data_IF_065164335052
#
_entry.id   IF_065164335052
#
_cell.length_a   1.000
_cell.length_b   1.000
_cell.length_c   1.000
_cell.angle_alpha   90.00
_cell.angle_beta   90.00
_cell.angle_gamma   90.00
#
_symmetry.space_group_name_H-M   'P 1'
#
loop_
_entity.id
_entity.type
_entity.pdbx_description
1 polymer ?
#
# COMPACT_ATOMS: atom_id res chain seq x y z
N UNK A 1 -45.53 15.17 -47.55
CA UNK A 1 -46.98 14.60 -47.10
C UNK A 1 -47.60 13.23 -47.40
N UNK A 2 -47.19 12.43 -46.96
CA UNK A 2 -47.71 10.68 -47.06
C UNK A 2 -49.01 11.04 -46.62
N UNK A 3 -49.50 10.16 -47.58
CA UNK A 3 -50.88 10.10 -47.17
C UNK A 3 -51.24 8.27 -46.81
N UNK A 4 -52.56 8.70 -45.68
CA UNK A 4 -53.12 6.83 -44.94
C UNK A 4 -53.78 6.76 -45.77
N UNK A 5 -54.12 5.11 -45.21
CA UNK A 5 -54.81 4.29 -45.68
C UNK A 5 -55.07 2.98 -46.54
N UNK A 6 -54.72 1.79 -46.79
CA UNK A 6 -55.83 0.62 -46.78
C UNK A 6 -55.12 -0.23 -46.37
N UNK A 7 -56.25 -1.08 -45.12
CA UNK A 7 -56.07 -2.42 -44.17
C UNK A 7 -56.66 -3.60 -45.08
N UNK A 8 -56.32 -4.61 -44.90
CA UNK A 8 -57.00 -5.82 -44.88
C UNK A 8 -56.22 -6.77 -43.74
N UNK A 9 -57.46 -7.33 -43.50
CA UNK A 9 -57.15 -8.76 -41.79
C UNK A 9 -57.21 -9.68 -42.62
N UNK A 10 -56.73 -11.01 -42.25
CA UNK A 10 -57.16 -11.99 -41.77
C UNK A 10 -56.72 -12.70 -40.00
N UNK A 11 -57.71 -13.08 -39.58
CA UNK A 11 -57.98 -13.97 -38.31
C UNK A 11 -57.39 -15.78 -38.23
N UNK A 12 -57.38 -15.41 -37.08
CA UNK A 12 -57.48 -16.62 -36.48
C UNK A 12 -55.93 -17.54 -36.56
N UNK A 13 -54.73 -18.50 -35.37
CA UNK A 13 -55.90 -18.97 -34.05
C UNK A 13 -55.06 -18.54 -32.93
N UNK A 14 -55.80 -18.72 -31.72
CA UNK A 14 -54.70 -18.65 -30.68
C UNK A 14 -54.57 -20.50 -30.26
N UNK A 15 -53.41 -20.67 -29.05
CA UNK A 15 -53.85 -21.60 -28.22
C UNK A 15 -52.88 -21.31 -27.21
N UNK A 16 -53.94 -20.93 -26.18
CA UNK A 16 -53.50 -20.99 -24.42
C UNK A 16 -52.08 -21.17 -23.67
N UNK A 17 -51.65 -20.19 -23.16
CA UNK A 17 -51.29 -20.82 -21.87
C UNK A 17 -50.40 -22.09 -21.43
N UNK A 18 -48.76 -21.58 -21.21
CA UNK A 18 -48.48 -22.56 -20.09
C UNK A 18 -47.33 -20.98 -19.57
N UNK A 19 -48.20 -21.04 -18.14
CA UNK A 19 -47.48 -20.29 -17.25
C UNK A 19 -46.30 -20.87 -16.58
N UNK A 20 -45.45 -20.56 -17.27
CA UNK A 20 -44.11 -21.32 -16.54
C UNK A 20 -43.90 -19.52 -15.71
N UNK A 21 -44.53 -19.75 -13.83
CA UNK A 21 -43.91 -18.67 -13.03
C UNK A 21 -42.67 -18.77 -13.23
N UNK A 22 -41.65 -17.81 -13.40
CA UNK A 22 -40.72 -17.59 -13.21
C UNK A 22 -40.82 -17.26 -11.79
N UNK A 23 -40.09 -17.95 -11.02
CA UNK A 23 -40.30 -17.98 -9.70
C UNK A 23 -39.07 -16.48 -9.34
N UNK A 24 -40.11 -15.43 -9.24
CA UNK A 24 -39.52 -14.77 -8.36
C UNK A 24 -38.79 -14.74 -6.65
N UNK A 25 -37.98 -15.67 -6.69
CA UNK A 25 -37.14 -15.58 -5.54
C UNK A 25 -36.27 -14.53 -5.31
N UNK A 26 -36.85 -13.72 -4.39
CA UNK A 26 -35.86 -12.33 -4.05
C UNK A 26 -34.73 -13.04 -3.58
N UNK A 27 -34.03 -12.73 -4.66
CA UNK A 27 -32.31 -13.10 -4.47
C UNK A 27 -31.68 -11.32 -4.20
N UNK A 28 -32.29 -10.98 -2.60
CA UNK A 28 -31.94 -9.65 -2.35
C UNK A 28 -30.58 -10.20 -1.45
N UNK A 29 -29.31 -10.73 -2.21
CA UNK A 29 -28.23 -11.22 -1.67
C UNK A 29 -27.46 -10.27 -2.13
N UNK A 30 -26.89 -8.87 -1.42
CA UNK A 30 -26.68 -7.72 -1.70
C UNK A 30 -25.42 -8.08 -2.38
N UNK A 31 -25.43 -7.13 -3.38
CA UNK A 31 -23.75 -7.39 -4.06
C UNK A 31 -23.28 -6.17 -3.54
N UNK A 32 -21.83 -6.35 -2.95
CA UNK A 32 -20.79 -5.69 -2.31
C UNK A 32 -20.71 -4.30 -3.30
N UNK A 33 -20.77 -3.04 -3.26
CA UNK A 33 -20.91 -2.05 -3.15
C UNK A 33 -20.28 -1.42 -4.55
N UNK A 34 -18.90 -2.70 -4.65
CA UNK A 34 -18.19 -2.37 -5.91
C UNK A 34 -18.68 -3.46 -7.22
N UNK A 35 -20.23 -4.34 -7.08
CA UNK A 35 -20.54 -5.36 -7.87
C UNK A 35 -19.32 -6.87 -7.65
N UNK A 36 -18.59 -6.65 -7.27
CA UNK A 36 -18.15 -7.90 -7.19
C UNK A 36 -17.96 -9.05 -6.34
N UNK A 37 -17.78 -9.97 -6.54
CA UNK A 37 -18.15 -11.38 -6.03
C UNK A 37 -17.06 -11.79 -4.99
N UNK A 38 -17.34 -11.10 -3.05
CA UNK A 38 -16.68 -11.39 -2.53
C UNK A 38 -16.49 -13.07 -2.38
N UNK A 39 -15.72 -13.98 -3.22
CA UNK A 39 -15.06 -15.16 -3.24
C UNK A 39 -14.33 -15.49 -2.13
N UNK A 40 -14.61 -16.76 -1.38
CA UNK A 40 -13.95 -17.32 -0.50
C UNK A 40 -12.21 -17.88 -0.24
N UNK A 41 -11.45 -16.99 0.22
CA UNK A 41 -9.74 -17.61 0.22
C UNK A 41 -9.30 -18.71 0.76
N UNK A 42 -9.16 -19.40 -0.63
CA UNK A 42 -8.77 -20.83 -0.55
C UNK A 42 -7.68 -21.14 0.23
N UNK A 43 -7.55 -21.07 1.44
CA UNK A 43 -6.82 -20.79 2.76
C UNK A 43 -6.18 -22.41 2.98
N UNK A 44 -5.21 -22.53 2.88
CA UNK A 44 -4.26 -24.14 3.25
C UNK A 44 -2.92 -24.16 3.06
N UNK A 45 -2.55 -25.24 4.15
CA UNK A 45 -0.76 -25.46 4.15
C UNK A 45 0.09 -25.61 2.66
N UNK A 46 -0.62 -26.70 1.91
CA UNK A 46 -0.60 -26.59 0.76
C UNK A 46 -0.56 -25.89 -0.55
N UNK A 47 -1.01 -24.66 -0.21
CA UNK A 47 -0.57 -23.37 -0.60
C UNK A 47 -0.14 -22.65 -0.77
N UNK A 48 0.67 -22.61 0.74
CA UNK A 48 1.74 -22.00 0.83
C UNK A 48 2.95 -21.80 -0.23
N UNK A 49 3.31 -20.80 -0.59
CA UNK A 49 4.55 -20.62 -1.65
C UNK A 49 5.44 -19.69 -1.28
N UNK A 50 5.14 -19.07 -0.14
CA UNK A 50 6.41 -18.87 0.62
C UNK A 50 5.95 -17.86 1.78
N UNK A 51 7.07 -17.59 2.85
CA UNK A 51 6.79 -16.73 4.11
C UNK A 51 7.97 -16.20 4.35
N UNK A 52 8.03 -14.77 4.72
CA UNK A 52 8.67 -13.35 4.30
C UNK A 52 8.63 -12.53 5.82
N UNK A 53 9.99 -12.37 6.20
CA UNK A 53 9.78 -11.11 7.41
C UNK A 53 10.54 -10.09 6.57
N UNK A 54 10.18 -8.26 7.23
CA UNK A 54 10.84 -7.35 7.50
C UNK A 54 10.49 -6.54 8.54
N UNK A 55 11.54 -5.61 8.62
CA UNK A 55 11.81 -4.37 9.38
C UNK A 55 11.35 -3.21 9.17
N UNK A 56 10.67 -2.52 9.83
CA UNK A 56 9.92 -1.36 9.30
C UNK A 56 10.44 -0.22 9.76
N UNK A 57 11.07 1.01 9.72
CA UNK A 57 12.32 1.66 10.23
C UNK A 57 11.10 2.45 11.18
N UNK A 58 10.39 2.04 12.05
CA UNK A 58 9.74 2.92 13.36
C UNK A 58 10.64 3.63 13.74
N UNK A 59 9.65 5.45 13.36
CA UNK A 59 10.18 6.65 14.54
C UNK A 59 8.99 7.10 15.38
N UNK A 60 8.95 6.51 16.80
CA UNK A 60 7.70 7.12 17.56
C UNK A 60 7.11 8.93 17.18
N UNK A 61 8.06 9.44 17.36
CA UNK A 61 7.59 10.84 16.64
C UNK A 61 7.28 11.10 15.29
N UNK A 62 7.48 9.87 14.52
CA UNK A 62 6.88 9.99 12.86
C UNK A 62 8.45 9.99 12.16
N UNK A 63 8.33 10.60 10.95
CA UNK A 63 9.38 9.89 9.82
C UNK A 63 9.99 11.29 9.73
N UNK A 64 11.08 11.34 9.36
CA UNK A 64 11.88 12.88 9.01
C UNK A 64 12.35 13.24 8.02
N UNK A 65 11.71 14.12 7.54
CA UNK A 65 11.99 14.99 6.75
C UNK A 65 12.19 16.37 6.67
N UNK A 66 13.75 16.76 6.49
CA UNK A 66 13.97 18.29 7.02
C UNK A 66 15.46 18.03 6.27
N UNK A 67 16.09 19.57 5.86
CA UNK A 67 17.48 19.92 5.70
C UNK A 67 18.64 20.10 6.87
N UNK A 68 19.99 19.56 6.22
CA UNK A 68 20.97 20.35 7.37
C UNK A 68 21.99 20.51 6.28
N UNK A 69 22.77 21.46 6.79
CA UNK A 69 24.10 21.59 5.77
C UNK A 69 25.38 21.05 6.81
N UNK A 70 26.37 19.85 6.33
CA UNK A 70 26.77 19.20 6.83
C UNK A 70 28.40 19.70 5.67
N UNK A 71 29.83 20.61 6.57
CA UNK A 71 30.50 20.81 5.36
C UNK A 71 30.09 21.42 4.15
N UNK A 72 30.61 21.39 3.18
CA UNK A 72 30.47 21.65 1.81
C UNK A 72 28.96 21.18 1.40
N UNK A 73 28.00 20.14 1.68
CA UNK A 73 26.91 19.21 1.88
C UNK A 73 25.68 19.77 2.27
N UNK A 74 24.42 20.16 1.45
CA UNK A 74 22.82 20.02 2.20
C UNK A 74 22.80 18.54 2.15
N UNK A 75 22.27 18.30 3.22
CA UNK A 75 21.86 16.06 3.51
C UNK A 75 20.19 16.91 4.25
N UNK A 76 19.46 16.13 3.27
CA UNK A 76 18.14 16.31 3.39
C UNK A 76 17.67 14.84 3.66
N UNK A 77 16.81 14.47 4.91
CA UNK A 77 16.27 13.48 5.13
C UNK A 77 15.08 13.20 4.93
N UNK A 78 14.98 11.73 4.44
CA UNK A 78 13.59 11.27 3.97
C UNK A 78 13.40 9.82 4.51
N UNK A 79 13.21 9.24 5.58
CA UNK A 79 13.44 8.46 6.43
C UNK A 79 12.58 7.98 7.74
N UNK A 80 12.12 7.15 8.02
CA UNK A 80 11.28 6.63 9.34
C UNK A 80 9.85 6.37 9.49
N UNK A 81 9.52 6.11 7.94
CA UNK A 81 7.86 5.60 7.50
C UNK A 81 6.60 4.95 8.65
N UNK A 82 7.49 3.78 9.43
CA UNK A 82 6.97 2.78 9.86
C UNK A 82 6.36 1.84 9.12
N UNK A 83 5.15 1.73 9.39
CA UNK A 83 4.17 0.86 8.04
C UNK A 83 3.54 1.82 7.13
N UNK A 84 3.78 3.25 6.65
CA UNK A 84 3.38 3.93 6.09
C UNK A 84 4.57 4.14 4.66
N UNK A 85 5.71 3.46 5.01
CA UNK A 85 6.92 3.26 3.56
C UNK A 85 6.29 3.18 2.46
N UNK A 86 5.72 2.46 1.82
CA UNK A 86 5.35 2.71 0.40
C UNK A 86 3.79 3.64 0.17
N UNK A 87 3.03 3.78 1.21
CA UNK A 87 2.12 4.55 0.97
C UNK A 87 2.43 6.33 1.34
N UNK A 88 3.64 6.64 1.49
CA UNK A 88 3.75 7.69 1.76
C UNK A 88 5.29 8.45 1.03
N UNK A 89 5.78 7.38 0.41
CA UNK A 89 6.91 7.47 -0.50
C UNK A 89 7.00 8.53 -1.72
N UNK A 90 5.90 8.99 -2.39
CA UNK A 90 6.12 9.97 -3.03
C UNK A 90 5.58 10.92 -2.32
N UNK A 91 4.67 11.41 -1.40
CA UNK A 91 4.53 12.28 -0.69
C UNK A 91 5.68 12.92 0.36
N UNK A 92 6.65 12.00 0.94
CA UNK A 92 7.72 12.44 1.70
C UNK A 92 8.78 12.69 0.59
N UNK A 93 8.95 12.31 -0.64
CA UNK A 93 9.46 12.49 -1.33
C UNK A 93 9.36 13.58 -1.89
N UNK A 94 8.11 14.16 -2.03
CA UNK A 94 8.11 15.52 -2.50
C UNK A 94 8.61 16.54 -1.68
N UNK A 95 8.25 16.24 -0.45
CA UNK A 95 8.76 17.50 0.59
C UNK A 95 10.16 17.47 0.49
N UNK A 96 10.82 16.71 0.52
CA UNK A 96 12.37 16.67 0.27
C UNK A 96 12.86 16.83 -1.19
N UNK A 97 12.12 17.48 -2.32
CA UNK A 97 12.51 18.07 -3.54
C UNK A 97 12.02 19.14 -3.73
N UNK A 98 11.27 19.50 -2.45
CA UNK A 98 11.16 21.01 -2.05
C UNK A 98 12.34 22.20 -1.63
N UNK A 99 12.66 21.14 -0.55
CA UNK A 99 14.14 21.26 0.00
C UNK A 99 15.34 21.24 -0.59
N UNK A 100 15.20 20.23 -1.56
CA UNK A 100 16.49 20.56 -2.62
C UNK A 100 16.46 21.75 -3.36
N UNK A 101 15.09 21.97 -4.20
CA UNK A 101 15.13 22.73 -4.62
C UNK A 101 15.09 24.14 -4.01
N UNK A 102 15.60 24.49 -2.66
CA UNK A 102 15.67 25.63 -2.05
C UNK A 102 17.71 25.62 -2.45
N UNK A 103 18.32 25.37 -2.86
CA UNK A 103 20.15 24.67 -3.02
C UNK A 103 19.95 25.36 -4.83
N UNK A 104 20.92 25.72 -4.73
CA UNK A 104 21.75 26.10 -6.12
C UNK A 104 21.97 24.77 -6.99
N UNK A 105 21.83 23.49 -6.06
CA UNK A 105 22.36 22.84 -7.19
C UNK A 105 21.73 22.15 -8.10
N UNK A 106 22.23 21.01 -8.85
CA UNK A 106 21.33 20.40 -9.76
C UNK A 106 21.78 18.60 -9.62
N UNK A 107 22.45 18.32 -8.79
CA UNK A 107 23.00 16.92 -8.65
C UNK A 107 23.04 16.23 -7.31
N UNK A 108 22.35 15.61 -7.25
CA UNK A 108 22.24 14.85 -6.02
C UNK A 108 22.45 13.26 -5.63
N UNK A 109 22.89 13.23 -4.81
CA UNK A 109 23.23 11.96 -4.24
C UNK A 109 22.01 11.10 -3.64
N UNK A 110 21.49 10.24 -3.62
CA UNK A 110 20.51 9.52 -3.39
C UNK A 110 20.41 8.17 -2.19
N UNK A 111 20.55 8.53 -0.92
CA UNK A 111 20.93 7.19 -0.52
C UNK A 111 19.55 5.84 -0.10
N UNK A 112 19.69 5.22 -0.87
CA UNK A 112 18.63 3.72 -0.81
C UNK A 112 18.04 3.57 -2.03
N UNK A 113 17.51 2.23 -2.27
CA UNK A 113 16.63 2.21 -3.53
C UNK A 113 15.24 1.45 -3.07
N UNK A 114 15.19 1.55 -1.76
CA UNK A 114 13.54 1.45 -1.66
C UNK A 114 12.59 2.28 -2.32
N UNK A 115 11.47 2.18 -2.38
CA UNK A 115 9.98 2.93 -2.15
C UNK A 115 10.17 4.11 -2.05
N UNK A 116 10.93 4.98 -1.06
CA UNK A 116 11.38 6.33 -0.95
C UNK A 116 12.31 6.82 -1.44
N UNK A 117 13.40 6.16 -1.82
CA UNK A 117 14.61 6.25 -2.86
C UNK A 117 13.97 6.53 -4.24
N UNK A 118 13.55 5.51 -4.64
CA UNK A 118 13.27 5.19 -5.92
C UNK A 118 12.04 6.82 -6.36
N UNK A 119 11.58 6.64 -5.16
CA UNK A 119 10.27 7.70 -5.36
C UNK A 119 10.97 9.20 -5.44
N UNK A 120 12.32 9.37 -4.89
CA UNK A 120 12.97 10.63 -4.85
C UNK A 120 13.73 10.97 -5.62
N UNK A 121 14.35 9.98 -6.40
CA UNK A 121 14.77 9.86 -7.67
C UNK A 121 13.97 10.52 -9.01
N UNK A 122 13.11 9.56 -9.03
CA UNK A 122 11.81 10.16 -9.62
C UNK A 122 11.68 11.45 -9.81
N UNK A 123 11.67 12.20 -8.80
CA UNK A 123 10.72 13.26 -8.49
C UNK A 123 11.94 14.49 -8.97
N UNK A 124 13.10 14.06 -8.46
CA UNK A 124 14.53 14.48 -8.96
C UNK A 124 14.53 14.89 -10.31
N UNK A 125 14.36 13.77 -10.61
CA UNK A 125 15.31 13.70 -12.02
C UNK A 125 13.97 14.10 -13.31
N UNK A 126 12.81 14.23 -12.75
CA UNK A 126 11.44 15.26 -13.21
C UNK A 126 11.77 16.74 -13.03
N UNK A 127 12.57 16.89 -12.17
CA UNK A 127 12.60 18.56 -11.87
C UNK A 127 14.36 19.11 -12.08
N UNK A 128 14.59 17.51 -13.44
CA UNK A 128 15.66 18.28 -14.51
C UNK A 128 17.24 17.95 -13.27
N UNK A 129 17.18 17.37 -12.28
CA UNK A 129 18.42 17.15 -11.57
C UNK A 129 19.15 15.56 -12.28
N UNK A 130 20.40 15.62 -12.33
CA UNK A 130 21.22 14.46 -12.28
C UNK A 130 21.42 13.39 -10.59
N UNK A 131 20.87 12.70 -11.10
CA UNK A 131 20.59 11.65 -9.78
C UNK A 131 21.43 10.34 -9.75
N UNK A 132 21.78 10.40 -8.94
CA UNK A 132 22.93 8.87 -8.38
C UNK A 132 22.30 8.30 -7.03
N UNK A 133 21.55 7.22 -7.29
CA UNK A 133 21.17 6.24 -6.05
C UNK A 133 22.26 5.50 -5.77
N UNK A 134 22.79 5.73 -4.29
CA UNK A 134 23.86 5.13 -4.32
C UNK A 134 22.79 3.50 -2.65
N UNK A 135 23.27 2.43 -3.04
CA UNK A 135 22.23 1.63 -1.84
C UNK A 135 22.91 0.12 -1.54
N UNK A 136 23.06 -0.05 -0.63
CA UNK A 136 23.44 -1.41 -0.23
C UNK A 136 22.28 -2.54 -1.16
N UNK A 137 21.13 -2.55 -0.90
CA UNK A 137 20.51 -3.16 -2.02
C UNK A 137 19.41 -2.65 -2.39
N UNK A 138 18.82 -3.39 -3.67
CA UNK A 138 18.27 -3.24 -4.54
C UNK A 138 16.82 -3.82 -4.42
N UNK A 139 15.82 -3.97 -5.08
CA UNK A 139 14.66 -4.79 -5.58
C UNK A 139 15.03 -5.95 -6.35
N UNK A 140 14.91 -7.15 -5.73
CA UNK A 140 13.51 -6.93 -4.74
C UNK A 140 14.09 -7.71 -3.67
N UNK A 141 15.34 -6.82 -2.88
CA UNK A 141 15.41 -7.06 -1.45
C UNK A 141 15.84 -6.20 -0.66
N UNK A 142 14.98 -5.30 -0.76
CA UNK A 142 14.39 -4.41 -0.03
C UNK A 142 13.34 -3.87 1.11
N UNK A 143 13.39 -3.51 2.16
CA UNK A 143 12.04 -3.69 3.25
C UNK A 143 10.68 -3.48 2.51
N UNK A 144 10.71 -2.92 1.35
CA UNK A 144 9.73 -2.22 0.93
C UNK A 144 9.08 -3.31 -0.16
N UNK A 145 9.90 -3.95 -0.72
CA UNK A 145 9.42 -5.70 -1.48
C UNK A 145 8.55 -6.54 -0.33
N UNK A 146 8.63 -6.31 0.94
CA UNK A 146 8.03 -6.99 1.58
C UNK A 146 6.74 -6.17 2.44
N UNK A 147 6.34 -5.37 1.93
CA UNK A 147 5.13 -4.48 2.29
C UNK A 147 4.03 -5.29 1.68
N UNK A 148 2.55 -4.57 2.43
CA UNK A 148 1.85 -5.82 1.53
C UNK A 148 0.65 -4.80 0.99
N UNK A 149 1.40 -3.45 0.38
CA UNK A 149 0.61 -2.39 -0.54
C UNK A 149 -0.57 -1.53 -0.67
N UNK A 150 -1.42 -1.84 0.30
CA UNK A 150 -2.36 -1.39 0.55
C UNK A 150 -1.89 0.08 0.84
N UNK A 151 -3.02 1.23 0.18
CA UNK A 151 -2.97 2.94 0.04
C UNK A 151 -3.35 3.42 1.52
N UNK A 152 -2.75 3.54 2.52
CA UNK A 152 -3.50 3.58 4.17
C UNK A 152 -1.82 3.97 4.77
N UNK A 153 -2.10 5.19 5.45
CA UNK A 153 -0.71 5.42 5.94
C UNK A 153 -1.07 5.10 7.18
N UNK A 154 -0.92 3.79 7.83
CA UNK A 154 -1.01 3.12 9.19
C UNK A 154 0.20 3.16 10.06
N UNK A 155 0.25 2.93 11.52
CA UNK A 155 1.37 2.84 11.90
C UNK A 155 2.96 3.59 11.87
N UNK A 156 2.40 5.33 11.40
CA UNK A 156 3.50 5.89 10.97
C UNK A 156 4.36 6.26 12.01
N UNK A 157 3.90 6.80 13.11
CA UNK A 157 4.35 7.37 14.63
C UNK A 157 3.23 7.22 15.54
N UNK A 158 3.85 7.59 16.56
CA UNK A 158 2.67 7.20 18.12
C UNK A 158 1.91 8.85 18.75
N UNK A 159 0.90 8.52 18.59
CA UNK A 159 -0.28 9.86 18.60
C UNK A 159 0.38 10.51 19.98
N UNK A 160 0.49 9.99 21.31
CA UNK A 160 1.09 10.55 22.02
C UNK A 160 2.27 11.26 21.95
N UNK A 161 3.24 11.01 21.32
CA UNK A 161 4.55 11.81 20.89
C UNK A 161 4.64 12.91 19.68
N UNK A 162 3.43 12.92 18.35
CA UNK A 162 2.88 13.49 17.56
C UNK A 162 3.02 14.90 18.03
N UNK A 163 3.72 15.89 17.05
CA UNK A 163 3.84 17.23 17.31
C UNK A 163 3.04 18.14 16.68
N UNK A 164 2.11 18.80 16.28
CA UNK A 164 1.26 20.01 15.48
C UNK A 164 1.82 19.92 14.10
N UNK A 165 3.13 19.90 14.24
CA UNK A 165 4.41 20.36 13.31
C UNK A 165 4.58 18.81 12.03
N UNK A 166 4.60 17.81 12.77
CA UNK A 166 4.54 16.99 12.35
C UNK A 166 3.31 16.61 11.44
N UNK A 167 2.18 16.96 11.97
CA UNK A 167 1.22 16.20 11.90
C UNK A 167 0.58 17.04 10.55
N UNK A 168 1.25 18.60 10.56
CA UNK A 168 0.69 19.51 9.27
C UNK A 168 1.68 18.81 8.05
N UNK A 169 2.91 18.31 8.76
CA UNK A 169 4.10 17.54 7.76
C UNK A 169 3.14 16.40 6.88
N UNK A 170 2.91 15.29 8.11
CA UNK A 170 2.53 14.04 7.67
C UNK A 170 1.05 14.02 6.96
N UNK A 171 0.18 15.30 6.69
CA UNK A 171 -0.96 15.56 6.02
C UNK A 171 -0.98 15.87 4.88
N UNK A 172 0.64 16.81 4.74
CA UNK A 172 1.04 17.58 3.51
C UNK A 172 1.64 16.21 2.97
N UNK A 173 2.69 15.79 3.07
CA UNK A 173 2.35 14.52 2.61
C UNK A 173 1.49 13.14 2.22
N UNK A 174 0.88 12.66 3.12
CA UNK A 174 -0.31 12.07 2.78
C UNK A 174 -0.99 12.45 1.38
N UNK A 175 -1.31 14.12 1.37
CA UNK A 175 -1.83 14.28 0.08
C UNK A 175 -1.12 14.54 -1.44
N UNK A 176 0.08 14.67 -0.93
CA UNK A 176 0.89 14.43 -2.09
C UNK A 176 0.70 13.56 -2.96
N UNK A 177 1.72 12.09 -1.70
CA UNK A 177 1.47 10.84 -1.82
C UNK A 177 0.50 10.75 -3.24
N UNK A 178 -0.98 10.58 -1.98
CA UNK A 178 -2.28 10.14 -2.68
C UNK A 178 -2.70 10.82 -4.46
N UNK A 179 -2.50 11.94 -4.53
CA UNK A 179 -2.21 12.20 -5.89
C UNK A 179 -1.08 11.58 -6.94
N UNK A 180 -0.09 11.47 -6.38
CA UNK A 180 1.10 10.46 -7.27
C UNK A 180 0.70 9.58 -7.49
N UNK A 181 0.07 8.63 -6.43
CA UNK A 181 -0.76 7.51 -6.72
C UNK A 181 -1.59 7.15 -7.71
N UNK A 182 -2.24 8.14 -7.60
CA UNK A 182 -3.48 8.19 -9.07
C UNK A 182 -3.35 7.84 -10.23
N UNK A 183 -1.87 8.79 -10.32
CA UNK A 183 -1.16 9.35 -11.60
C UNK A 183 -0.48 7.92 -11.93
N UNK A 184 -0.27 6.84 -11.40
CA UNK A 184 0.45 5.80 -11.34
C UNK A 184 -0.66 4.37 -11.18
N UNK A 185 -2.02 4.75 -11.44
CA UNK A 185 -2.67 3.41 -11.57
C UNK A 185 -2.91 3.18 -12.54
N UNK A 186 -2.42 1.52 -13.05
CA UNK A 186 -2.12 0.86 -14.45
C UNK A 186 -1.51 -0.51 -13.66
N UNK A 187 -1.24 -1.25 -14.85
CA UNK A 187 -0.68 -2.78 -15.05
C UNK A 187 0.67 -2.29 -14.92
N UNK A 188 1.29 -1.16 -15.42
CA UNK A 188 2.48 -1.34 -15.55
C UNK A 188 3.27 -1.02 -14.16
N UNK A 189 2.30 -0.15 -13.47
CA UNK A 189 3.27 0.10 -12.44
C UNK A 189 2.82 -1.02 -11.38
N UNK A 190 1.80 -1.87 -11.43
CA UNK A 190 0.97 -2.66 -10.63
C UNK A 190 0.02 -1.73 -9.06
N UNK A 191 -0.35 -0.69 -9.28
CA UNK A 191 -1.04 0.01 -9.10
C UNK A 191 -2.41 0.19 -9.45
N UNK A 192 -3.60 -0.15 -8.87
CA UNK A 192 -5.33 -0.69 -8.94
C UNK A 192 -5.64 0.06 -7.97
N UNK A 193 -7.03 0.24 -8.30
CA UNK A 193 -8.19 0.86 -7.12
C UNK A 193 -8.97 -0.86 -6.74
N UNK A 194 -9.07 -1.34 -5.44
CA UNK A 194 -9.51 -2.09 -4.43
C UNK A 194 -10.43 -1.51 -3.86
N UNK A 195 -11.72 -2.96 -3.46
CA UNK A 195 -12.69 -2.51 -2.50
C UNK A 195 -12.01 -3.18 -0.97
N UNK A 196 -11.91 -2.77 -0.35
CA UNK A 196 -11.76 -2.68 1.32
C UNK A 196 -12.30 -2.98 2.69
N UNK A 197 -12.64 -3.95 3.02
CA UNK A 197 -13.42 -4.48 4.00
C UNK A 197 -12.42 -4.14 5.39
N UNK A 198 -12.92 -3.49 6.30
CA UNK A 198 -12.35 -3.33 7.37
C UNK A 198 -13.63 -3.72 8.58
N UNK A 199 -12.89 -4.70 9.22
CA UNK A 199 -13.96 -5.12 10.31
C UNK A 199 -13.79 -4.94 11.39
N UNK A 200 -12.65 -3.62 12.06
CA UNK A 200 -12.80 -3.11 13.03
C UNK A 200 -13.85 -2.28 13.00
N UNK A 201 -14.34 -1.72 13.58
CA UNK A 201 -15.79 -0.77 13.30
C UNK A 201 -15.12 0.71 13.28
N UNK A 202 -13.84 1.18 13.02
CA UNK A 202 -13.49 2.38 13.02
C UNK A 202 -13.88 3.31 12.82
N UNK A 203 -14.62 3.44 11.53
CA UNK A 203 -15.47 4.76 10.96
C UNK A 203 -16.67 5.43 11.89
N UNK A 204 -16.56 4.53 12.73
CA UNK A 204 -17.71 5.25 14.05
C UNK A 204 -16.57 6.23 14.95
N UNK A 205 -15.24 6.07 14.88
CA UNK A 205 -14.42 6.73 15.08
C UNK A 205 -14.38 8.30 14.62
N UNK A 206 -14.87 9.72 14.79
CA UNK A 206 -14.29 10.19 14.15
C UNK A 206 -12.89 10.82 13.65
N UNK A 207 -12.02 10.43 14.95
CA UNK A 207 -10.75 10.85 14.89
C UNK A 207 -10.18 9.45 13.74
N UNK A 208 -10.67 8.45 13.51
CA UNK A 208 -9.92 7.34 12.61
C UNK A 208 -9.12 7.98 10.83
N UNK A 209 -8.40 7.62 10.42
CA UNK A 209 -7.88 8.28 9.70
C UNK A 209 -8.83 7.82 8.15
N UNK A 210 -9.71 6.92 8.47
CA UNK A 210 -10.71 7.31 7.08
C UNK A 210 -11.78 7.93 7.20
N UNK A 211 -11.98 8.83 8.36
CA UNK A 211 -13.45 9.63 8.83
C UNK A 211 -12.36 11.21 8.43
N UNK A 212 -11.05 11.13 9.01
CA UNK A 212 -10.44 12.33 8.65
C UNK A 212 -10.02 12.59 7.54
N UNK A 213 -9.96 11.42 6.36
CA UNK A 213 -9.47 11.87 5.17
C UNK A 213 -10.43 11.06 4.29
N UNK A 214 -11.53 11.15 4.50
CA UNK A 214 -12.66 10.89 3.34
C UNK A 214 -12.64 10.69 1.71
N UNK A 215 -12.13 11.60 1.47
CA UNK A 215 -11.53 12.19 -0.28
C UNK A 215 -10.59 10.97 -0.46
N UNK A 216 -9.95 10.34 0.55
CA UNK A 216 -8.99 9.32 0.10
C UNK A 216 -9.32 7.49 0.07
N UNK A 217 -10.25 7.90 0.35
CA UNK A 217 -11.39 6.19 1.13
C UNK A 217 -12.68 6.28 0.27
N UNK A 218 -13.03 6.57 -0.93
CA UNK A 218 -14.06 7.04 -1.96
C UNK A 218 -14.71 5.51 -1.60
N UNK A 219 -16.28 5.92 -1.74
CA UNK A 219 -17.27 4.75 -1.50
C UNK A 219 -17.27 4.30 -0.19
N UNK A 220 -17.06 5.14 1.00
CA UNK A 220 -17.19 4.61 2.56
C UNK A 220 -18.75 4.07 2.34
N UNK A 221 -19.22 2.94 3.19
CA UNK A 221 -20.48 2.57 3.79
C UNK A 221 -19.97 1.60 4.77
N UNK A 222 -21.08 1.84 6.13
CA UNK A 222 -20.91 0.94 6.96
C UNK A 222 -22.26 -0.14 5.94
N UNK A 223 -21.50 -1.61 6.75
CA UNK A 223 -22.47 -2.70 6.10
C UNK A 223 -22.86 -3.06 7.56
N UNK A 224 -24.38 -3.25 7.49
CA UNK A 224 -24.97 -4.94 8.41
C UNK A 224 -24.41 -5.72 8.05
N UNK A 225 -24.30 -7.01 9.11
CA UNK A 225 -23.75 -8.63 9.17
C UNK A 225 -25.02 -9.13 7.60
N UNK A 226 -26.16 -8.45 7.56
CA UNK A 226 -26.76 -8.91 6.20
C UNK A 226 -26.52 -8.39 4.85
N UNK A 227 -25.55 -7.43 4.92
CA UNK A 227 -24.91 -6.71 3.44
C UNK A 227 -23.56 -7.20 3.02
N UNK A 228 -22.78 -8.36 3.95
CA UNK A 228 -21.58 -9.16 3.50
C UNK A 228 -21.56 -10.39 3.75
N UNK A 229 -20.82 -10.95 3.62
CA UNK A 229 -20.98 -12.61 3.63
C UNK A 229 -19.90 -12.85 5.08
N UNK A 230 -18.89 -11.99 5.18
CA UNK A 230 -18.40 -12.11 6.29
C UNK A 230 -18.60 -12.52 7.73
N UNK A 231 -17.84 -13.62 8.60
CA UNK A 231 -18.51 -13.82 10.08
C UNK A 231 -18.07 -13.05 10.85
N UNK A 232 -18.68 -11.63 10.87
CA UNK A 232 -18.64 -10.39 12.02
C UNK A 232 -19.65 -9.69 12.01
N UNK A 233 -19.74 -8.72 12.89
CA UNK A 233 -20.80 -7.91 12.88
C UNK A 233 -20.73 -6.68 12.27
N UNK A 234 -21.06 -5.36 12.22
CA UNK A 234 -21.20 -4.31 11.65
C UNK A 234 -19.71 -3.97 10.81
N UNK A 235 -19.28 -3.85 9.61
CA UNK A 235 -18.51 -3.73 8.81
C UNK A 235 -18.18 -2.39 8.43
N UNK A 236 -17.11 -1.66 7.86
CA UNK A 236 -16.96 -0.62 7.06
C UNK A 236 -16.09 -1.18 5.58
N UNK A 237 -16.79 -0.79 4.35
CA UNK A 237 -16.04 -0.33 3.33
C UNK A 237 -15.95 0.13 2.68
N UNK A 238 -14.65 0.31 1.84
CA UNK A 238 -14.32 1.76 1.30
C UNK A 238 -12.98 0.89 0.11
N UNK A 239 -13.43 1.71 -1.37
CA UNK A 239 -12.04 1.84 -1.85
C UNK A 239 -10.90 2.37 -1.60
N UNK A 240 -9.46 1.77 -1.97
CA UNK A 240 -9.01 2.80 -2.26
C UNK A 240 -7.60 2.14 -2.79
N UNK A 241 -6.27 2.91 -3.09
CA UNK A 241 -5.04 1.76 -4.21
C UNK A 241 -5.07 0.43 -3.78
N UNK A 242 -4.66 -0.78 -3.97
CA UNK A 242 -3.28 -1.25 -3.91
C UNK A 242 -2.65 -1.27 -4.76
N UNK A 243 -1.28 -0.95 -4.10
CA UNK A 243 0.21 -1.02 -4.61
C UNK A 243 0.83 -2.57 -4.64
N UNK A 244 1.65 -3.36 -5.37
CA UNK A 244 1.99 -3.99 -5.67
C UNK A 244 3.64 -4.18 -6.00
N UNK A 245 4.42 -4.43 -4.54
CA UNK A 245 5.89 -4.13 -5.06
C UNK A 245 6.68 -4.94 -5.59
N UNK A 246 5.92 -5.87 -5.91
CA UNK A 246 6.75 -6.97 -7.23
C UNK A 246 6.67 -6.59 -8.40
N UNK A 247 5.52 -5.59 -8.54
CA UNK A 247 5.55 -4.81 -10.06
C UNK A 247 5.90 -3.53 -9.74
N UNK A 248 5.76 -2.88 -8.77
CA UNK A 248 6.23 -1.35 -8.84
C UNK A 248 7.46 -0.89 -8.24
N UNK A 249 8.40 -1.89 -7.62
CA UNK A 249 9.20 -1.42 -7.29
C UNK A 249 11.10 -1.56 -8.51
N UNK A 250 10.64 -2.83 -8.89
CA UNK A 250 11.64 -2.75 -10.22
C UNK A 250 11.16 -1.87 -11.36
N UNK A 251 9.28 -1.54 -11.73
CA UNK A 251 9.32 -0.54 -12.83
C UNK A 251 9.93 0.59 -12.67
N UNK A 252 9.55 1.61 -11.06
CA UNK A 252 10.29 2.81 -10.99
C UNK A 252 12.26 2.80 -10.80
N UNK A 253 12.49 1.31 -10.61
CA UNK A 253 14.18 1.14 -10.63
C UNK A 253 14.56 1.36 -12.19
N UNK A 254 13.51 0.86 -12.49
CA UNK A 254 14.01 0.77 -14.22
C UNK A 254 13.79 2.39 -14.74
N UNK A 255 12.56 2.39 -14.74
CA UNK A 255 12.51 4.05 -14.63
C UNK A 255 13.68 5.10 -14.19
N UNK A 256 14.12 5.14 -13.41
CA UNK A 256 15.78 5.37 -13.27
C UNK A 256 16.38 5.63 -13.92
N UNK A 257 16.70 4.13 -14.14
CA UNK A 257 17.87 4.40 -14.89
C UNK A 257 17.76 4.61 -16.71
N UNK A 258 16.19 4.48 -17.21
CA UNK A 258 15.98 4.80 -18.25
C UNK A 258 15.90 6.24 -19.04
N UNK A 259 15.53 7.45 -17.12
CA UNK A 259 16.07 8.60 -17.42
C UNK A 259 17.32 9.22 -17.19
N UNK A 260 18.44 7.92 -17.51
CA UNK A 260 19.94 8.36 -16.96
C UNK A 260 20.43 8.63 -15.56
N UNK A 261 19.57 8.22 -14.20
CA UNK A 261 20.12 7.83 -13.56
C UNK A 261 21.01 6.78 -13.51
N UNK A 262 21.85 6.65 -12.34
CA UNK A 262 22.85 6.08 -12.12
C UNK A 262 22.55 5.25 -10.50
N UNK A 263 22.84 3.95 -11.26
CA UNK A 263 22.43 3.07 -9.32
C UNK A 263 24.04 2.80 -9.38
N UNK A 264 24.71 2.68 -8.25
CA UNK A 264 25.75 2.14 -7.47
C UNK A 264 25.23 1.40 -6.29
N UNK A 265 25.76 -0.29 -6.81
CA UNK A 265 25.57 -0.65 -5.07
C UNK A 265 26.67 -0.57 -4.08
N UNK A 266 26.53 -0.05 -3.38
CA UNK A 266 27.44 0.38 -1.87
C UNK A 266 27.04 0.58 -0.73
N UNK A 267 27.49 -0.09 -0.20
CA UNK A 267 27.61 -0.08 2.09
C UNK A 267 28.26 1.31 1.98
N UNK A 268 27.82 1.55 2.72
CA UNK A 268 28.00 3.04 3.91
C UNK A 268 28.43 2.63 5.55
N UNK A 269 29.48 2.62 5.85
CA UNK A 269 29.62 2.55 7.07
C UNK A 269 29.80 3.67 8.79
N UNK A 270 29.78 4.69 7.83
CA UNK A 270 29.23 5.96 8.47
C UNK A 270 29.47 7.17 7.95
N UNK A 271 29.09 8.18 8.60
CA UNK A 271 29.04 9.53 8.30
C UNK A 271 29.73 10.24 7.25
N UNK A 272 30.82 9.59 7.61
CA UNK A 272 32.51 10.32 6.99
C UNK A 272 32.72 9.69 5.38
N UNK A 273 32.39 8.28 5.03
CA UNK A 273 32.12 8.24 3.72
C UNK A 273 31.01 8.68 2.89
N UNK A 274 29.65 9.04 3.45
CA UNK A 274 28.60 9.59 3.03
C UNK A 274 29.06 11.08 2.86
N UNK A 275 29.91 11.65 3.60
CA UNK A 275 30.06 13.47 3.41
C UNK A 275 31.54 13.47 1.79
N UNK A 276 31.97 12.29 1.82
CA UNK A 276 33.31 12.27 0.79
C UNK A 276 32.13 11.87 -0.40
N UNK A 277 31.15 11.93 -0.57
CA UNK A 277 30.60 11.41 -2.14
C UNK A 277 30.76 13.24 -3.00
N UNK A 278 30.98 13.20 -4.25
CA UNK A 278 30.62 13.95 -4.75
C UNK A 278 29.42 15.28 -5.22
N UNK A 279 28.76 14.32 -5.15
CA UNK A 279 27.24 14.89 -4.74
C UNK A 279 27.14 16.34 -3.54
N UNK A 280 27.19 17.26 -4.23
CA UNK A 280 26.79 18.62 -2.94
C UNK A 280 25.56 18.50 -2.18
N UNK A 281 24.25 17.78 -2.55
CA UNK A 281 23.25 17.39 -2.21
C UNK A 281 22.66 15.71 -2.26
N UNK A 282 22.08 15.68 -0.65
CA UNK A 282 22.58 14.08 -0.64
C UNK A 282 20.76 14.19 0.40
N UNK A 283 20.22 13.19 -0.11
CA UNK A 283 18.80 12.56 0.38
C UNK A 283 18.96 11.62 0.72
N UNK A 284 19.00 11.61 2.18
CA UNK A 284 19.04 10.21 2.53
C UNK A 284 17.62 9.17 2.95
N UNK A 285 17.71 8.46 2.01
CA UNK A 285 16.34 7.52 2.50
C UNK A 285 16.61 6.31 3.19
N UNK A 286 17.54 5.87 3.28
CA UNK A 286 18.09 4.67 4.31
C UNK A 286 17.42 4.08 5.44
N UNK A 287 15.83 4.37 5.52
CA UNK A 287 15.34 3.74 6.43
C UNK A 287 15.95 3.46 7.27
N UNK A 288 16.01 2.15 8.26
CA UNK A 288 16.46 2.12 9.79
C UNK A 288 17.88 2.03 9.31
N UNK A 289 18.53 2.35 8.18
CA UNK A 289 20.33 2.29 8.36
C UNK A 289 20.52 3.93 9.45
N UNK A 290 19.58 5.00 8.99
CA UNK A 290 19.66 6.22 9.49
C UNK A 290 20.20 6.12 10.88
N UNK A 291 20.05 5.08 11.97
CA UNK A 291 20.16 4.68 13.30
C UNK A 291 21.61 4.44 13.43
N UNK A 292 22.35 4.08 12.48
CA UNK A 292 23.97 4.07 12.72
C UNK A 292 24.46 5.04 11.70
N UNK A 293 23.99 5.45 10.91
CA UNK A 293 24.85 6.50 9.56
C UNK A 293 24.59 7.35 9.96
N UNK A 294 23.22 8.56 10.92
CA UNK A 294 22.97 9.47 11.29
C UNK A 294 23.04 9.70 12.72
N UNK A 295 22.76 8.37 13.49
CA UNK A 295 22.86 8.52 14.72
C UNK A 295 21.44 9.09 15.33
N UNK A 296 20.48 8.85 14.33
CA UNK A 296 18.86 8.61 15.17
C UNK A 296 18.70 7.08 16.09
N UNK A 297 18.66 7.59 16.69
CA UNK A 297 18.47 6.21 17.84
C UNK A 297 16.91 6.20 18.52
N UNK A 298 15.94 6.92 17.94
CA UNK A 298 15.14 6.74 18.22
C UNK A 298 14.20 5.77 17.29
N UNK A 299 14.76 5.62 15.92
CA UNK A 299 14.58 4.62 15.07
C UNK A 299 14.39 3.54 16.08
N UNK A 300 13.52 2.45 15.68
CA UNK A 300 13.27 1.35 16.34
C UNK A 300 12.67 -0.39 15.17
N UNK A 301 13.24 -1.17 14.90
CA UNK A 301 12.61 -2.06 13.89
C UNK A 301 11.24 -2.70 14.27
N UNK A 302 10.20 -2.50 13.37
CA UNK A 302 8.99 -3.21 13.57
C UNK A 302 9.20 -4.24 12.77
N UNK A 303 9.24 -5.83 13.24
CA UNK A 303 9.35 -6.97 12.21
C UNK A 303 8.31 -6.88 11.66
N UNK A 304 7.32 -7.41 10.68
CA UNK A 304 5.96 -7.49 10.03
C UNK A 304 6.60 -9.15 9.55
N UNK A 305 6.10 -10.42 9.46
CA UNK A 305 5.94 -11.45 8.58
C UNK A 305 4.79 -11.58 7.83
N UNK A 306 5.08 -12.31 7.33
CA UNK A 306 4.09 -12.20 6.23
C UNK A 306 3.79 -14.09 5.33
N UNK A 307 3.07 -14.59 4.86
CA UNK A 307 3.04 -15.35 4.39
C UNK A 307 1.91 -15.34 3.10
N UNK A 308 2.63 -16.36 2.02
CA UNK A 308 1.74 -16.02 0.57
C UNK A 308 1.51 -17.11 0.38
N UNK A 309 0.00 -17.66 0.13
CA UNK A 309 -0.33 -18.59 -1.26
C UNK A 309 -0.70 -18.27 -2.49
N UNK A 310 -1.01 -19.07 -3.26
CA UNK A 310 -0.61 -19.08 -4.52
C UNK A 310 -2.14 -18.25 -4.82
N UNK A 311 -2.01 -17.19 -5.91
CA UNK A 311 -2.29 -16.43 -6.52
C UNK A 311 -4.02 -17.17 -6.70
N UNK A 312 -4.75 -16.34 -6.15
CA UNK A 312 -6.47 -16.44 -6.84
C UNK A 312 -6.99 -15.50 -7.48
N UNK A 313 -6.78 -15.34 -8.92
CA UNK A 313 -7.90 -14.31 -9.60
C UNK A 313 -8.89 -14.08 -9.28
N UNK A 314 -9.65 -14.83 -8.55
CA UNK A 314 -11.42 -14.32 -8.44
C UNK A 314 -11.07 -13.59 -7.16
N UNK A 315 -10.29 -13.61 -6.82
CA UNK A 315 -10.28 -12.67 -5.13
C UNK A 315 -9.87 -11.36 -5.34
N UNK A 316 -10.71 -10.26 -5.27
CA UNK A 316 -11.04 -9.26 -5.71
C UNK A 316 -10.88 -8.21 -4.64
N UNK A 317 -10.60 -8.13 -3.18
CA UNK A 317 -11.15 -7.18 -2.10
C UNK A 317 -10.10 -7.43 -0.90
N UNK A 318 -9.69 -6.45 -0.40
CA UNK A 318 -8.84 -6.54 1.06
C UNK A 318 -9.71 -6.53 1.85
N UNK A 319 -9.12 -7.53 3.20
CA UNK A 319 -9.63 -7.54 4.11
C UNK A 319 -9.03 -6.95 5.32
N UNK A 320 -9.28 -5.80 6.50
CA UNK A 320 -8.41 -5.77 7.48
C UNK A 320 -9.26 -5.62 8.78
N UNK A 321 -8.47 -5.26 9.86
CA UNK A 321 -8.95 -5.30 10.94
C UNK A 321 -9.55 -6.45 11.88
N UNK A 322 -9.20 -7.35 11.13
CA UNK A 322 -10.02 -8.79 11.53
C UNK A 322 -8.37 -9.82 13.15
N UNK A 323 -9.02 -9.06 14.14
CA UNK A 323 -8.00 -9.03 15.14
C UNK A 323 -6.92 -9.28 15.03
N UNK A 324 -6.10 -8.04 13.90
CA UNK A 324 -4.77 -7.54 13.67
C UNK A 324 -4.66 -8.28 12.58
N UNK A 325 -5.06 -9.17 11.61
CA UNK A 325 -4.96 -10.22 10.80
C UNK A 325 -5.19 -9.57 9.67
N UNK A 326 -4.87 -9.72 8.20
CA UNK A 326 -5.14 -8.95 7.11
C UNK A 326 -4.55 -9.76 5.64
N UNK A 327 -5.48 -9.18 4.83
CA UNK A 327 -5.63 -10.52 3.54
C UNK A 327 -5.35 -9.55 2.59
N UNK A 328 -4.60 -9.21 1.31
CA UNK A 328 -3.97 -8.76 0.32
C UNK A 328 -4.66 -9.89 -1.12
N UNK A 329 -4.89 -9.41 -1.99
CA UNK A 329 -5.05 -10.08 -3.19
C UNK A 329 -3.99 -9.35 -4.23
N UNK A 330 -2.40 -10.09 -4.21
CA UNK A 330 -1.66 -9.69 -5.43
C UNK A 330 -1.31 -10.62 -6.42
N UNK A 331 -1.06 -10.26 -7.77
CA UNK A 331 -0.61 -11.27 -8.95
C UNK A 331 0.22 -11.96 -8.43
N UNK A 332 1.29 -11.80 -7.42
CA UNK A 332 2.16 -12.54 -6.95
C UNK A 332 1.72 -13.63 -5.72
N UNK A 333 0.64 -13.16 -5.24
CA UNK A 333 -0.18 -14.59 -4.00
C UNK A 333 -1.10 -14.11 -3.08
N UNK A 334 -1.42 -14.42 -2.81
CA UNK A 334 -2.81 -13.98 -1.48
C UNK A 334 -1.60 -13.88 -0.62
N UNK A 335 -1.89 -12.69 -0.26
CA UNK A 335 -0.74 -12.37 1.28
C UNK A 335 -1.35 -12.24 2.22
N UNK A 336 -1.40 -13.16 3.48
CA UNK A 336 -1.83 -13.42 4.64
C UNK A 336 -0.74 -12.69 5.50
N UNK A 337 -1.29 -11.86 6.38
CA UNK A 337 -0.79 -10.76 7.57
C UNK A 337 -0.95 -10.75 8.68
N UNK A 338 -0.20 -10.16 10.12
CA UNK A 338 -1.23 -9.69 11.07
C UNK A 338 0.08 -9.60 12.14
N UNK A 339 1.17 -9.33 11.90
CA UNK A 339 2.35 -9.07 13.18
C UNK A 339 3.29 -7.68 12.75
N UNK A 340 3.53 -7.20 14.31
CA UNK A 340 4.17 -6.14 14.69
C UNK A 340 4.44 -6.30 15.85
N UNK A 341 5.79 -6.54 15.67
CA UNK A 341 6.91 -7.33 16.67
C UNK A 341 8.02 -6.33 16.83
N UNK A 342 8.08 -5.29 18.18
CA UNK A 342 8.87 -3.68 18.70
C UNK A 342 10.12 -4.48 18.86
N UNK A 343 11.03 -3.89 18.29
CA UNK A 343 12.55 -4.22 18.57
C UNK A 343 12.82 -5.29 18.28
N UNK A 344 12.02 -6.31 17.05
CA UNK A 344 12.84 -7.51 16.62
C UNK A 344 13.55 -7.24 15.23
N UNK A 345 15.21 -7.36 15.64
CA UNK A 345 16.07 -7.59 14.46
C UNK A 345 16.07 -8.52 13.53
N UNK A 346 15.55 -9.70 14.00
CA UNK A 346 15.87 -11.29 13.14
C UNK A 346 14.68 -10.95 12.11
N UNK A 347 14.72 -11.29 10.44
CA UNK A 347 14.06 -11.22 9.84
C UNK A 347 13.88 -12.77 8.89
N UNK A 348 14.40 -13.64 10.00
CA UNK A 348 13.82 -15.26 10.03
C UNK A 348 12.40 -15.05 10.17
N UNK A 349 11.92 -16.04 9.36
CA UNK A 349 10.20 -16.28 9.56
C UNK A 349 9.72 -17.20 10.91
N UNK A 350 8.89 -17.21 11.46
CA UNK A 350 8.87 -17.64 12.11
C UNK A 350 8.13 -19.06 12.23
N UNK A 351 8.22 -20.48 12.31
CA UNK A 351 7.08 -20.91 12.20
C UNK A 351 5.50 -21.35 12.63
N UNK A 352 6.09 -20.95 13.62
CA UNK A 352 4.83 -20.65 14.64
C UNK A 352 4.12 -19.51 14.39
N UNK A 353 4.34 -18.27 14.08
CA UNK A 353 3.90 -17.03 13.12
C UNK A 353 3.00 -17.62 12.29
N UNK A 354 4.00 -18.20 11.44
CA UNK A 354 3.18 -19.03 9.83
C UNK A 354 1.79 -19.59 10.31
N UNK A 355 2.00 -20.53 11.70
CA UNK A 355 0.91 -21.28 11.71
C UNK A 355 -0.34 -20.65 12.25
N UNK A 356 0.02 -19.84 13.16
CA UNK A 356 -0.69 -18.77 13.52
C UNK A 356 -1.85 -17.77 11.99
N UNK A 357 -0.71 -17.13 11.28
CA UNK A 357 -1.55 -16.82 9.85
C UNK A 357 -2.28 -17.77 9.61
N UNK A 358 -1.66 -18.90 9.14
CA UNK A 358 -2.81 -19.70 8.51
C UNK A 358 -3.94 -20.10 9.32
N UNK A 359 -3.94 -20.28 10.38
CA UNK A 359 -5.38 -21.08 11.17
C UNK A 359 -5.98 -19.89 11.17
N UNK A 360 -5.65 -18.50 11.57
CA UNK A 360 -6.23 -17.80 11.98
C UNK A 360 -7.22 -16.92 10.58
N UNK A 361 -6.55 -16.96 9.49
CA UNK A 361 -7.58 -16.89 8.18
C UNK A 361 -8.41 -18.27 7.63
N UNK A 362 -7.65 -19.48 8.00
CA UNK A 362 -8.29 -20.57 7.50
C UNK A 362 -9.50 -20.27 8.85
N UNK A 363 -9.74 -20.23 9.61
CA UNK A 363 -10.76 -19.94 10.55
C UNK A 363 -11.91 -19.11 9.90
N UNK A 364 -11.37 -17.77 9.91
CA UNK A 364 -12.40 -16.53 9.44
C UNK A 364 -13.05 -17.04 8.05
N UNK A 365 -12.29 -17.32 6.78
CA UNK A 365 -13.03 -17.71 5.74
C UNK A 365 -13.42 -18.71 5.58
N UNK A 366 -13.55 -19.64 6.57
CA UNK A 366 -14.09 -20.83 6.33
C UNK A 366 -15.41 -20.62 7.37
N UNK A 367 -15.47 -19.77 7.91
CA UNK A 367 -17.17 -19.30 8.88
C UNK A 367 -17.91 -18.01 7.79
N UNK A 368 -17.10 -17.88 6.49
CA UNK A 368 -17.56 -17.25 5.71
C UNK A 368 -18.90 -17.38 4.94
N UNK A 369 -20.07 -17.38 4.76
CA UNK A 369 -20.86 -17.63 3.73
C UNK A 369 -20.79 -17.10 2.53
N UNK A 370 -20.00 -17.74 1.78
CA UNK A 370 -19.87 -17.64 0.11
C UNK A 370 -20.91 -17.78 -0.06
N UNK A 371 -21.69 -16.93 -0.63
CA UNK A 371 -23.06 -17.67 -1.95
C UNK A 371 -22.56 -17.75 -3.42
N UNK A 372 -21.20 -17.61 -3.76
CA UNK A 372 -20.73 -17.84 -4.99
C UNK A 372 -19.86 -19.19 -5.14
N UNK A 373 -19.08 -19.67 -3.85
CA UNK A 373 -18.21 -20.60 -4.02
C UNK A 373 -18.99 -21.90 -4.31
#
# INVERSE_FOLDING_TARGET
>A
MLTRRQALKSLATIPLINGCTTSNLPTNRNYSPSGMPLRRVRVSRSRIIRSIAGLRPFRPSGFVVNAQRMNDKVIIHNYGHGGGGITLSWGTSHLAMELANETEFKRCAILGCGAAGLSAARLMQTAGWDVTIYAKDLPPNTTSNVAGGQWSPTSVFEEQVATPKFLQQFESAMRHAYRYYQDLVGSEYGVRWISNYNLANDVANPNSLYSKYASMYPQQRLLEPTEHPFNAGTITHFDTMLVEPAVYLPKLMNDVQIAGGKINVRNFHGLSEILSLAEPVIINCTGLGSRELFGDKDLIPIKGQLTFLLPQEEVQYIIVGNEGLYMFPRSDGILLGGTFERNQWDIQPDPQITDRLINGHKAFFSAMQDPWS
#
